data_IF_414183770652
#
_entry.id   IF_414183770652
#
_cell.length_a   1.000
_cell.length_b   1.000
_cell.length_c   1.000
_cell.angle_alpha   90.00
_cell.angle_beta   90.00
_cell.angle_gamma   90.00
#
_symmetry.space_group_name_H-M   'P 1'
#
loop_
_entity.id
_entity.type
_entity.pdbx_description
1 polymer ?
#
# COMPACT_ATOMS: atom_id res chain seq x y z
N UNK A 1 -2.67 13.83 -16.03
CA UNK A 1 -2.37 12.31 -16.23
C UNK A 1 -1.98 10.99 -14.89
N UNK A 2 -2.33 9.96 -15.38
CA UNK A 2 -2.54 9.02 -13.92
C UNK A 2 -0.79 8.30 -14.49
N UNK A 3 -0.07 8.45 -13.73
CA UNK A 3 1.50 7.29 -13.70
C UNK A 3 1.54 5.83 -13.10
N UNK A 4 1.08 4.78 -13.58
CA UNK A 4 1.76 3.53 -13.26
C UNK A 4 2.23 3.19 -13.09
N UNK A 5 2.82 3.00 -11.73
CA UNK A 5 4.20 2.25 -10.74
C UNK A 5 3.97 0.94 -10.74
N UNK A 6 4.67 0.12 -12.00
CA UNK A 6 4.85 -1.14 -11.80
C UNK A 6 6.53 -1.73 -11.58
N UNK A 7 6.34 -2.36 -10.28
CA UNK A 7 7.22 -3.10 -10.32
C UNK A 7 7.53 -4.72 -10.88
N UNK A 8 8.13 -4.87 -11.42
CA UNK A 8 8.66 -6.55 -11.50
C UNK A 8 9.49 -7.43 -11.29
N UNK A 9 9.40 -8.49 -10.90
CA UNK A 9 10.37 -10.05 -10.62
C UNK A 9 9.65 -11.15 -11.43
N UNK A 10 10.37 -11.95 -11.45
CA UNK A 10 9.51 -12.40 -12.26
C UNK A 10 8.52 -13.20 -12.53
N UNK A 11 7.47 -12.59 -13.41
CA UNK A 11 6.73 -12.25 -13.06
C UNK A 11 5.78 -12.57 -14.81
N UNK A 12 6.59 -12.92 -15.43
CA UNK A 12 6.15 -13.43 -16.97
C UNK A 12 5.23 -14.40 -17.63
N UNK A 13 5.11 -14.82 -16.33
CA UNK A 13 3.53 -15.80 -16.70
C UNK A 13 2.03 -14.66 -16.80
N UNK A 14 1.81 -14.02 -16.04
CA UNK A 14 0.55 -13.19 -15.76
C UNK A 14 1.05 -11.65 -16.05
N UNK A 15 1.85 -11.08 -16.13
CA UNK A 15 2.36 -10.09 -16.44
C UNK A 15 1.77 -9.32 -18.09
N UNK A 16 1.20 -10.56 -19.21
CA UNK A 16 0.94 -9.73 -20.20
C UNK A 16 -0.83 -9.69 -19.57
N UNK A 17 -1.52 -10.06 -19.08
CA UNK A 17 -2.84 -10.40 -18.75
C UNK A 17 -3.01 -8.64 -18.25
N UNK A 18 -1.59 -8.34 -17.11
CA UNK A 18 -1.92 -7.03 -16.28
C UNK A 18 -1.79 -6.35 -17.43
N UNK A 19 -0.63 -6.24 -18.22
CA UNK A 19 -0.44 -5.43 -19.44
C UNK A 19 -1.82 -4.99 -20.37
N UNK A 20 -2.61 -5.85 -20.47
CA UNK A 20 -3.74 -5.49 -21.43
C UNK A 20 -4.75 -4.70 -20.63
N UNK A 21 -5.07 -5.11 -18.97
CA UNK A 21 -6.03 -4.69 -18.17
C UNK A 21 -5.34 -3.15 -18.49
N UNK A 22 -4.72 -2.37 -18.71
CA UNK A 22 -4.45 -1.24 -18.30
C UNK A 22 -4.77 -0.44 -19.85
N UNK A 23 -4.58 -1.23 -20.81
CA UNK A 23 -4.94 -0.61 -22.14
C UNK A 23 -6.55 -0.71 -22.01
N UNK A 24 -7.16 -1.43 -21.44
CA UNK A 24 -9.08 -1.42 -21.17
C UNK A 24 -9.08 -0.51 -20.31
N UNK A 25 -8.56 -0.15 -19.96
CA UNK A 25 -9.42 1.32 -18.96
C UNK A 25 -9.61 2.24 -19.56
N UNK A 26 -11.15 2.64 -19.26
CA UNK A 26 -11.61 3.33 -19.63
C UNK A 26 -11.51 5.09 -19.54
N UNK A 27 -10.22 5.07 -18.81
CA UNK A 27 -9.68 6.66 -18.41
C UNK A 27 -7.83 5.93 -19.42
N UNK A 28 -7.99 6.91 -20.41
CA UNK A 28 -7.02 6.47 -21.28
C UNK A 28 -5.99 7.81 -20.92
N UNK A 29 -6.06 8.40 -19.90
CA UNK A 29 -5.02 9.11 -19.82
C UNK A 29 -3.60 9.03 -18.39
N UNK A 30 -3.37 7.78 -18.95
CA UNK A 30 -2.34 7.25 -17.70
C UNK A 30 -1.08 6.26 -18.82
N UNK A 31 0.34 6.43 -18.01
CA UNK A 31 1.40 6.12 -18.56
C UNK A 31 1.64 5.18 -17.52
N UNK A 32 2.85 4.37 -18.01
CA UNK A 32 3.75 3.10 -16.99
C UNK A 32 5.17 3.99 -17.00
N UNK A 33 5.29 3.95 -15.76
CA UNK A 33 6.83 4.01 -15.20
C UNK A 33 7.37 2.96 -14.44
N UNK A 34 7.94 2.16 -15.03
CA UNK A 34 8.35 0.79 -14.31
C UNK A 34 9.56 0.74 -14.29
N UNK A 35 10.00 -0.85 -13.10
CA UNK A 35 11.06 -1.30 -13.06
C UNK A 35 10.86 -2.68 -13.19
N UNK A 36 12.16 -3.26 -12.47
CA UNK A 36 12.45 -4.57 -13.02
C UNK A 36 13.39 -4.53 -11.75
N UNK A 37 12.88 -5.62 -10.51
CA UNK A 37 13.92 -5.93 -9.59
C UNK A 37 14.82 -7.08 -10.24
N UNK A 38 15.14 -7.61 -11.22
CA UNK A 38 16.45 -8.28 -11.44
C UNK A 38 16.00 -9.46 -11.76
N UNK A 39 15.05 -9.43 -12.75
CA UNK A 39 13.85 -10.44 -12.97
C UNK A 39 15.00 -11.59 -13.60
N UNK A 40 14.72 -13.17 -14.15
CA UNK A 40 16.08 -14.30 -15.03
C UNK A 40 14.97 -14.90 -15.93
N UNK A 41 13.44 -14.65 -15.92
CA UNK A 41 12.48 -15.28 -16.72
C UNK A 41 11.97 -14.22 -17.76
N UNK A 42 11.18 -14.41 -18.60
CA UNK A 42 10.17 -13.65 -19.98
C UNK A 42 10.14 -12.25 -19.55
N UNK A 43 10.09 -11.82 -18.31
CA UNK A 43 9.58 -10.56 -17.98
C UNK A 43 10.00 -9.33 -18.36
N UNK A 44 11.47 -9.26 -18.75
CA UNK A 44 11.96 -8.21 -19.55
C UNK A 44 11.60 -7.77 -20.96
N UNK A 45 11.47 -9.47 -21.45
CA UNK A 45 11.20 -9.34 -23.05
C UNK A 45 9.79 -8.49 -23.11
N UNK A 46 8.74 -9.39 -22.28
CA UNK A 46 7.58 -9.06 -22.42
C UNK A 46 7.38 -7.55 -22.21
N UNK A 47 8.00 -7.24 -21.30
CA UNK A 47 8.03 -5.01 -20.59
C UNK A 47 8.59 -4.41 -22.25
N UNK A 48 9.66 -5.46 -22.92
CA UNK A 48 9.76 -4.37 -23.92
C UNK A 48 9.21 -4.50 -25.41
N UNK A 49 8.35 -5.46 -25.35
CA UNK A 49 7.71 -5.61 -26.42
C UNK A 49 6.57 -4.90 -26.12
N UNK A 50 5.54 -4.93 -25.33
CA UNK A 50 5.00 -3.44 -24.71
C UNK A 50 4.96 -2.26 -24.81
N UNK A 51 6.11 -1.89 -25.02
CA UNK A 51 6.80 -0.64 -24.88
C UNK A 51 7.02 -0.63 -26.26
N UNK A 52 7.84 -1.37 -27.31
CA UNK A 52 7.42 -0.95 -28.43
C UNK A 52 6.13 -0.77 -29.20
N UNK A 53 5.14 -1.50 -28.84
CA UNK A 53 3.86 -1.16 -29.06
C UNK A 53 3.45 -0.02 -29.01
N UNK A 54 3.31 0.52 -27.58
CA UNK A 54 2.64 1.38 -26.76
C UNK A 54 3.58 2.77 -26.74
N UNK A 55 4.81 2.74 -27.12
CA UNK A 55 6.07 3.65 -27.20
C UNK A 55 6.39 4.09 -26.03
N UNK A 56 7.57 5.23 -25.90
CA UNK A 56 7.84 4.91 -24.54
C UNK A 56 7.21 6.17 -24.05
N UNK A 57 6.83 7.12 -24.37
CA UNK A 57 6.51 8.41 -24.13
C UNK A 57 5.26 7.55 -23.03
N UNK A 58 4.42 6.10 -23.61
CA UNK A 58 4.05 5.77 -22.46
C UNK A 58 3.79 4.31 -21.36
N UNK A 59 5.23 4.06 -21.97
CA UNK A 59 5.73 2.90 -21.15
C UNK A 59 7.48 3.29 -21.30
N UNK A 60 7.48 3.86 -19.91
CA UNK A 60 9.07 4.22 -19.47
C UNK A 60 9.80 3.21 -18.29
N UNK A 61 11.12 2.40 -18.57
CA UNK A 61 11.83 2.15 -17.61
C UNK A 61 12.93 2.91 -16.77
N UNK A 62 12.83 2.64 -15.84
CA UNK A 62 13.45 3.55 -14.65
C UNK A 62 15.48 3.04 -14.67
N UNK A 63 15.68 4.39 -14.74
CA UNK A 63 17.65 4.08 -14.62
C UNK A 63 17.83 3.12 -13.39
N UNK A 64 17.32 2.74 -12.53
CA UNK A 64 17.81 1.49 -11.92
C UNK A 64 17.05 0.15 -11.51
N UNK A 65 16.73 -0.14 -13.17
CA UNK A 65 16.18 -1.35 -13.67
C UNK A 65 17.28 -1.95 -13.42
N UNK A 66 16.90 -3.27 -12.72
CA UNK A 66 17.99 -4.82 -13.16
C UNK A 66 19.04 -5.05 -11.77
N UNK A 67 18.22 -3.97 -10.58
CA UNK A 67 19.29 -4.06 -9.13
C UNK A 67 18.22 -4.71 -7.74
N UNK A 68 18.33 -6.12 -7.34
CA UNK A 68 17.18 -6.37 -6.73
C UNK A 68 16.89 -5.35 -5.16
N UNK A 69 16.14 -4.67 -5.33
CA UNK A 69 15.50 -4.20 -3.82
C UNK A 69 14.48 -4.70 -2.60
N UNK A 70 14.09 -5.69 -3.61
CA UNK A 70 12.75 -6.31 -3.23
C UNK A 70 11.47 -5.66 -3.27
N UNK A 71 10.52 -5.88 -3.22
CA UNK A 71 9.40 -5.26 -3.80
C UNK A 71 8.81 -3.95 -3.28
N UNK A 72 9.01 -3.50 -1.42
CA UNK A 72 8.61 -2.24 -0.70
C UNK A 72 9.22 -0.97 -1.05
N UNK A 73 11.21 -1.49 -1.49
CA UNK A 73 11.48 -0.23 -1.99
C UNK A 73 11.63 -0.36 -3.88
N UNK A 74 11.35 -0.98 -4.14
CA UNK A 74 11.06 -1.34 -5.37
C UNK A 74 9.95 -0.49 -6.17
N UNK A 75 9.21 -0.37 -5.40
CA UNK A 75 7.94 0.33 -5.36
C UNK A 75 8.06 1.81 -5.40
N UNK A 76 8.80 1.90 -3.87
CA UNK A 76 8.80 3.46 -3.47
C UNK A 76 9.48 4.29 -4.35
N UNK A 77 10.93 3.56 -4.79
CA UNK A 77 11.88 3.86 -5.87
C UNK A 77 11.50 4.77 -6.83
N UNK A 78 10.29 3.97 -7.07
CA UNK A 78 9.33 4.85 -8.46
C UNK A 78 8.50 5.85 -8.38
N UNK A 79 8.49 6.29 -6.95
CA UNK A 79 7.45 7.70 -6.68
C UNK A 79 8.48 9.15 -7.14
N UNK A 80 9.72 9.16 -7.10
CA UNK A 80 10.39 10.04 -7.82
C UNK A 80 10.34 10.35 -9.23
N UNK A 81 10.21 8.65 -10.10
CA UNK A 81 10.52 9.05 -11.25
C UNK A 81 9.30 9.73 -11.79
N UNK A 82 7.91 9.67 -11.11
CA UNK A 82 6.48 10.40 -11.37
C UNK A 82 6.46 11.77 -11.51
N UNK A 83 7.04 12.68 -10.85
CA UNK A 83 6.84 14.02 -10.35
C UNK A 83 5.57 14.72 -11.43
N UNK A 84 5.64 14.50 -12.83
CA UNK A 84 5.00 15.40 -13.71
C UNK A 84 3.40 14.65 -13.57
N UNK A 85 3.29 13.75 -12.98
CA UNK A 85 1.27 12.97 -13.18
C UNK A 85 0.92 13.55 -11.84
N UNK A 86 0.14 13.84 -12.32
CA UNK A 86 -1.24 14.17 -11.53
C UNK A 86 -1.46 13.45 -9.93
N UNK A 87 -1.09 12.09 -10.44
CA UNK A 87 -1.35 11.00 -9.88
C UNK A 87 -0.69 10.07 -9.66
N UNK A 88 -0.61 8.87 -8.80
CA UNK A 88 -0.04 7.97 -9.08
C UNK A 88 -0.47 6.35 -8.50
N UNK A 89 0.01 5.30 -9.69
CA UNK A 89 -1.02 4.15 -9.06
C UNK A 89 -0.24 2.75 -8.47
N UNK A 90 -0.29 2.30 -8.23
CA UNK A 90 0.75 1.15 -8.14
C UNK A 90 0.02 -0.12 -8.88
N UNK A 91 0.95 -0.86 -8.85
CA UNK A 91 0.48 -2.02 -9.83
C UNK A 91 1.38 -3.01 -9.73
N UNK A 92 0.91 -4.41 -9.39
CA UNK A 92 1.28 -5.61 -9.24
C UNK A 92 1.40 -6.05 -10.62
N UNK A 93 2.49 -7.24 -10.85
CA UNK A 93 2.53 -7.41 -11.94
C UNK A 93 1.57 -8.46 -12.57
N UNK A 94 1.43 -9.27 -11.70
CA UNK A 94 0.03 -10.25 -11.66
C UNK A 94 -1.33 -10.59 -11.38
N UNK A 95 -2.05 -8.81 -11.22
CA UNK A 95 -3.21 -8.81 -11.21
C UNK A 95 -3.87 -8.64 -12.43
N UNK A 96 -5.16 -8.90 -12.47
CA UNK A 96 -5.84 -8.07 -13.65
C UNK A 96 -6.78 -6.86 -12.82
N UNK A 97 -6.43 -5.54 -13.67
CA UNK A 97 -7.15 -4.26 -13.49
C UNK A 97 -8.63 -4.21 -13.90
N UNK A 98 -9.72 -4.07 -13.20
CA UNK A 98 -11.07 -3.77 -14.01
C UNK A 98 -11.39 -2.29 -14.57
N UNK A 99 -12.33 -2.39 -15.95
CA UNK A 99 -11.99 -1.44 -16.70
C UNK A 99 -12.13 0.07 -16.22
N UNK A 100 -12.94 0.25 -15.24
CA UNK A 100 -12.94 1.58 -14.85
C UNK A 100 -12.50 1.79 -13.51
N UNK A 101 -11.20 1.24 -13.00
CA UNK A 101 -10.27 1.37 -11.94
C UNK A 101 -9.88 2.71 -11.54
N UNK A 102 -8.82 3.66 -12.73
CA UNK A 102 -8.67 4.77 -13.17
C UNK A 102 -9.85 5.86 -13.00
N UNK A 103 -10.57 5.63 -14.00
CA UNK A 103 -11.46 6.71 -13.62
C UNK A 103 -12.43 6.40 -12.25
N UNK A 104 -12.56 6.02 -12.08
CA UNK A 104 -13.11 5.67 -10.26
C UNK A 104 -12.29 6.50 -9.50
N UNK A 105 -10.89 6.35 -9.48
CA UNK A 105 -9.94 7.02 -8.78
C UNK A 105 -9.84 8.53 -9.24
N UNK A 106 -9.44 9.10 -10.42
CA UNK A 106 -9.53 10.13 -10.89
C UNK A 106 -10.90 11.19 -10.16
N UNK A 107 -12.35 9.99 -10.28
CA UNK A 107 -13.01 11.22 -9.79
C UNK A 107 -13.44 11.07 -8.47
N UNK A 108 -13.12 10.06 -7.61
CA UNK A 108 -12.64 10.60 -6.07
C UNK A 108 -11.68 11.28 -5.95
N UNK A 109 -10.67 11.41 -6.53
CA UNK A 109 -9.48 12.52 -6.05
C UNK A 109 -9.63 13.85 -6.47
N UNK A 110 -10.41 13.83 -7.30
CA UNK A 110 -11.38 15.39 -7.54
C UNK A 110 -11.80 16.00 -6.18
N UNK A 111 -12.65 15.41 -5.73
CA UNK A 111 -13.04 15.86 -4.65
C UNK A 111 -11.66 16.68 -3.16
N UNK A 112 -10.51 15.94 -3.19
CA UNK A 112 -9.36 16.76 -2.13
C UNK A 112 -8.78 17.69 -2.53
N UNK A 113 -9.07 18.61 -3.93
CA UNK A 113 -8.41 20.06 -4.34
C UNK A 113 -7.19 19.96 -4.07
N UNK A 114 -6.26 20.61 -3.51
CA UNK A 114 -4.96 20.32 -3.05
C UNK A 114 -4.40 19.60 -1.95
N UNK A 115 -5.81 19.04 -1.17
CA UNK A 115 -5.09 18.28 0.23
C UNK A 115 -4.76 17.05 -0.13
N UNK A 116 -3.89 15.97 0.38
CA UNK A 116 -2.92 15.08 0.00
C UNK A 116 -4.24 13.53 0.17
N UNK A 117 -4.32 12.55 -1.11
CA UNK A 117 -5.78 11.89 -0.88
C UNK A 117 -4.79 10.78 -1.68
N UNK A 118 -5.31 9.53 -0.78
CA UNK A 118 -4.94 8.50 -0.80
C UNK A 118 -6.94 7.46 -0.97
N UNK A 119 -6.72 7.01 -2.64
CA UNK A 119 -7.81 6.21 -2.79
C UNK A 119 -7.38 4.99 -2.79
N UNK A 120 -8.03 4.07 -2.38
CA UNK A 120 -8.23 2.51 -2.02
C UNK A 120 -9.48 2.04 -2.51
N UNK A 121 -9.51 0.67 -3.20
CA UNK A 121 -10.88 0.22 -3.25
C UNK A 121 -11.32 -1.47 -2.88
N UNK A 122 -12.08 -1.89 -2.63
CA UNK A 122 -12.22 -3.47 -2.91
C UNK A 122 -11.74 -4.57 -3.93
N UNK A 123 -11.51 -5.34 -3.73
CA UNK A 123 -10.67 -6.58 -4.69
C UNK A 123 -11.53 -7.47 -5.03
N UNK A 124 -11.40 -8.40 -6.18
CA UNK A 124 -11.88 -9.65 -5.99
C UNK A 124 -10.71 -10.32 -5.77
N UNK A 125 -10.83 -11.90 -5.14
CA UNK A 125 -9.92 -12.53 -5.00
C UNK A 125 -10.58 -13.43 -5.82
N UNK A 126 -9.42 -13.87 -7.03
CA UNK A 126 -9.89 -15.02 -7.60
C UNK A 126 -8.12 -16.30 -7.65
N UNK A 127 -8.40 -17.17 -8.16
CA UNK A 127 -7.49 -18.12 -8.30
C UNK A 127 -6.49 -18.11 -9.52
N UNK A 128 -5.32 -18.51 -10.24
CA UNK A 128 -4.61 -18.57 -11.13
C UNK A 128 -4.93 -18.47 -12.23
N UNK A 129 -6.40 -18.73 -12.47
CA UNK A 129 -6.90 -18.54 -14.07
C UNK A 129 -8.43 -17.94 -13.79
N UNK A 130 -8.14 -17.01 -12.91
CA UNK A 130 -9.14 -16.09 -12.92
C UNK A 130 -10.30 -16.13 -12.10
N UNK A 131 -10.98 -17.30 -11.32
CA UNK A 131 -11.89 -18.10 -10.90
C UNK A 131 -12.21 -17.50 -9.65
N UNK A 132 -13.25 -17.61 -9.13
CA UNK A 132 -13.45 -17.35 -7.65
C UNK A 132 -13.91 -16.08 -6.84
N UNK A 133 -14.13 -15.27 -7.72
CA UNK A 133 -14.62 -13.75 -7.11
C UNK A 133 -15.48 -13.35 -6.22
N UNK A 134 -14.38 -13.82 -5.31
CA UNK A 134 -14.55 -13.32 -3.79
C UNK A 134 -14.13 -12.47 -3.40
N UNK A 135 -15.10 -11.09 -2.80
CA UNK A 135 -15.00 -9.76 -2.55
C UNK A 135 -14.01 -10.05 -1.22
N UNK A 136 -12.95 -8.78 -1.02
CA UNK A 136 -12.44 -8.71 -0.07
C UNK A 136 -13.03 -7.91 1.35
N UNK A 137 -12.72 -8.23 2.02
CA UNK A 137 -13.36 -7.42 3.14
C UNK A 137 -13.43 -5.79 3.18
N UNK A 138 -14.48 -5.00 3.57
CA UNK A 138 -14.76 -3.99 3.43
C UNK A 138 -14.35 -3.47 4.70
N UNK A 139 -13.29 -2.34 5.36
CA UNK A 139 -13.21 -2.28 6.63
C UNK A 139 -14.15 -1.30 7.12
N UNK A 140 -14.73 -1.49 8.44
CA UNK A 140 -15.66 -0.96 9.46
C UNK A 140 -15.47 0.30 9.67
N UNK A 141 -14.52 0.82 10.20
CA UNK A 141 -14.09 1.88 10.57
C UNK A 141 -13.29 2.89 9.37
N UNK A 142 -13.51 4.61 9.91
CA UNK A 142 -12.49 4.97 9.15
C UNK A 142 -11.22 5.06 9.34
N UNK A 143 -10.50 5.27 7.90
CA UNK A 143 -9.09 4.78 8.04
C UNK A 143 -8.67 6.28 8.50
N UNK A 144 -7.69 6.01 9.10
CA UNK A 144 -7.13 7.37 9.93
C UNK A 144 -5.76 7.13 10.93
N UNK A 145 -5.22 8.32 11.39
CA UNK A 145 -4.09 8.02 12.27
C UNK A 145 -5.05 8.29 13.74
N UNK A 146 -4.00 7.43 14.60
CA UNK A 146 -3.24 6.31 14.58
C UNK A 146 -3.54 5.06 14.28
N UNK A 147 -4.70 4.73 14.10
CA UNK A 147 -5.48 3.58 13.46
C UNK A 147 -4.36 2.53 13.14
N UNK A 148 -4.13 3.87 11.49
CA UNK A 148 -3.11 3.48 10.96
C UNK A 148 -1.45 2.34 10.92
N UNK A 149 -1.00 2.55 12.53
CA UNK A 149 -0.14 1.99 12.76
C UNK A 149 -0.19 0.64 13.23
N UNK A 150 -1.98 0.15 13.49
CA UNK A 150 -2.00 -0.67 14.05
C UNK A 150 -2.50 -2.13 13.09
N UNK A 151 -2.71 -1.25 11.88
CA UNK A 151 -3.59 -2.47 11.10
C UNK A 151 -3.14 -1.63 9.52
N UNK A 152 -2.70 -2.11 8.40
CA UNK A 152 -2.75 -2.08 7.02
C UNK A 152 -4.43 -2.59 6.43
N UNK A 153 -5.32 -1.31 5.95
CA UNK A 153 -6.36 -1.59 6.02
C UNK A 153 -7.06 -1.28 3.97
N UNK A 154 -5.14 -0.70 3.67
CA UNK A 154 -5.36 -0.31 2.14
C UNK A 154 -4.51 -1.70 1.36
N UNK A 155 -4.77 -1.38 0.13
CA UNK A 155 -3.98 -2.58 -0.76
C UNK A 155 -3.54 -1.97 -1.78
N UNK A 156 -2.22 -2.53 -1.87
CA UNK A 156 -1.46 -1.42 -2.78
C UNK A 156 -1.77 -1.39 -4.44
N UNK A 157 -2.16 -2.79 -4.53
CA UNK A 157 -2.60 -2.96 -6.09
C UNK A 157 -3.72 -2.56 -6.66
N UNK A 158 -4.78 -1.51 -5.22
CA UNK A 158 -5.97 -0.72 -5.74
C UNK A 158 -5.44 0.52 -5.60
N UNK A 159 -4.50 0.77 -4.78
CA UNK A 159 -3.93 2.49 -4.45
C UNK A 159 -4.05 3.16 -5.39
N UNK A 160 -4.42 4.24 -5.31
CA UNK A 160 -3.74 5.40 -6.12
C UNK A 160 -3.86 6.71 -5.21
N UNK A 161 -2.97 7.84 -5.56
CA UNK A 161 -2.42 8.87 -4.31
C UNK A 161 -2.80 10.03 -5.67
N UNK A 162 -3.23 11.31 -5.22
CA UNK A 162 -2.69 12.50 -6.08
C UNK A 162 -1.57 13.00 -5.84
N UNK A 163 -0.93 13.93 -6.20
CA UNK A 163 0.08 14.36 -6.48
C UNK A 163 0.61 14.71 -4.96
N UNK A 164 -0.05 15.15 -4.38
CA UNK A 164 0.11 16.00 -2.64
C UNK A 164 0.82 14.63 -2.26
N UNK A 165 -0.44 13.61 -2.45
CA UNK A 165 -0.05 11.90 -1.15
C UNK A 165 0.91 11.65 -1.83
N UNK A 166 1.58 11.28 -3.00
CA UNK A 166 2.27 10.88 -3.31
C UNK A 166 4.01 11.48 -3.14
N UNK A 167 4.05 12.98 -3.12
CA UNK A 167 5.19 13.77 -2.48
C UNK A 167 5.60 13.55 -1.12
N UNK A 168 4.56 13.41 -0.38
CA UNK A 168 4.02 13.72 1.12
C UNK A 168 5.30 11.91 1.25
N UNK A 169 4.52 10.84 0.62
CA UNK A 169 5.10 9.35 0.65
C UNK A 169 7.02 9.56 0.27
N UNK A 170 7.06 9.83 -1.16
CA UNK A 170 8.36 10.34 -2.25
C UNK A 170 9.27 11.05 -0.44
N UNK A 171 9.04 12.21 0.60
CA UNK A 171 9.86 12.53 1.00
C UNK A 171 10.42 11.98 2.56
N UNK A 172 9.29 11.26 2.75
CA UNK A 172 9.13 10.42 4.34
C UNK A 172 9.75 8.72 4.00
N UNK A 173 11.15 8.71 3.98
CA UNK A 173 11.82 7.08 3.79
C UNK A 173 10.97 6.05 4.35
N UNK A 174 10.18 4.95 3.77
CA UNK A 174 9.96 4.04 4.62
C UNK A 174 10.96 2.88 5.28
N UNK A 175 11.01 2.81 6.73
CA UNK A 175 11.53 1.76 7.51
C UNK A 175 11.48 0.32 6.98
N UNK A 176 13.11 -0.14 7.22
CA UNK A 176 13.08 -1.47 6.47
C UNK A 176 12.31 -2.72 7.25
N UNK A 177 12.11 -3.14 5.89
CA UNK A 177 10.97 -4.44 6.06
C UNK A 177 9.23 -3.60 6.53
N UNK A 178 9.25 -2.79 5.79
CA UNK A 178 7.85 -1.69 5.42
C UNK A 178 7.23 -2.18 4.22
N UNK A 179 5.73 -2.49 4.74
CA UNK A 179 5.39 -2.55 2.88
C UNK A 179 4.90 -1.36 2.02
N UNK A 180 5.18 -1.04 1.05
CA UNK A 180 5.13 0.32 0.53
C UNK A 180 3.58 0.80 0.63
N UNK A 181 1.90 0.24 0.39
CA UNK A 181 0.99 0.37 0.81
C UNK A 181 1.20 1.16 2.06
N UNK A 182 0.86 -0.38 3.04
CA UNK A 182 1.28 0.26 4.54
C UNK A 182 1.61 1.46 4.89
N UNK A 183 2.93 1.74 4.78
CA UNK A 183 3.92 2.91 4.81
C UNK A 183 3.32 4.39 4.23
N UNK A 184 2.51 4.09 2.70
CA UNK A 184 2.39 5.06 2.27
C UNK A 184 0.93 5.32 3.17
N UNK A 185 -0.07 4.55 3.95
CA UNK A 185 -1.59 4.70 4.37
C UNK A 185 -0.65 5.07 5.55
N UNK A 186 0.47 4.74 6.35
CA UNK A 186 0.52 5.59 7.42
C UNK A 186 1.28 7.25 7.26
N UNK A 187 2.03 7.23 6.37
CA UNK A 187 2.35 8.53 6.22
C UNK A 187 1.24 9.64 5.79
N UNK A 188 0.46 9.08 4.90
CA UNK A 188 -0.51 10.40 4.40
C UNK A 188 -1.59 10.36 5.53
N UNK A 189 -2.06 9.56 6.29
CA UNK A 189 -2.69 9.91 7.78
C UNK A 189 -2.33 10.70 9.02
N UNK A 190 -0.74 10.32 9.31
CA UNK A 190 -0.29 11.00 9.90
C UNK A 190 -0.09 12.86 9.31
N UNK A 191 0.29 12.78 8.24
CA UNK A 191 0.35 14.13 7.83
C UNK A 191 -1.20 14.85 7.47
N UNK A 192 -2.21 14.33 7.94
CA UNK A 192 -3.63 15.18 7.34
C UNK A 192 -3.96 14.80 6.58
N UNK A 193 -3.62 13.54 5.47
CA UNK A 193 -4.66 13.28 4.16
C UNK A 193 -5.48 12.74 4.56
N UNK A 194 -6.51 12.49 3.76
CA UNK A 194 -7.85 12.03 3.53
C UNK A 194 -7.29 10.51 2.45
N UNK A 195 -8.07 9.50 3.46
CA UNK A 195 -7.86 7.95 2.75
C UNK A 195 -9.43 7.73 2.11
N UNK A 196 -9.80 7.64 0.94
CA UNK A 196 -11.18 7.00 0.55
C UNK A 196 -11.23 5.87 0.31
N UNK A 197 -11.82 5.00 0.83
CA UNK A 197 -11.79 3.54 0.93
C UNK A 197 -13.52 3.19 -0.40
N UNK A 198 -13.42 2.78 -1.89
CA UNK A 198 -14.74 2.12 -2.64
C UNK A 198 -15.12 0.79 -2.53
N UNK A 199 -16.14 0.97 -1.95
CA UNK A 199 -16.96 -0.56 -1.68
C UNK A 199 -16.96 -1.17 -2.82
N UNK A 200 -16.67 -0.68 -3.73
CA UNK A 200 -16.95 -1.57 -5.24
C UNK A 200 -15.53 -2.29 -5.80
N UNK A 201 -15.28 -3.41 -6.52
CA UNK A 201 -13.69 -3.92 -6.47
C UNK A 201 -13.66 -3.16 -7.91
N UNK A 202 -12.51 -3.20 -8.13
CA UNK A 202 -11.56 -2.50 -9.05
C UNK A 202 -10.40 -3.35 -9.57
N UNK A 203 -9.99 -4.52 -8.82
CA UNK A 203 -9.15 -5.18 -9.22
C UNK A 203 -9.32 -6.69 -9.13
N UNK A 204 -8.90 -7.35 -9.84
CA UNK A 204 -8.88 -9.05 -9.72
C UNK A 204 -7.69 -9.22 -8.78
N UNK A 205 -7.36 -9.75 -7.93
CA UNK A 205 -6.52 -10.31 -7.18
C UNK A 205 -6.29 -11.23 -7.13
N UNK A 206 -4.91 -12.03 -7.88
CA UNK A 206 -4.43 -13.46 -8.39
C UNK A 206 -3.82 -13.90 -7.46
N UNK A 207 -4.43 -14.77 -6.52
CA UNK A 207 -4.31 -15.75 -5.62
C UNK A 207 -3.19 -16.95 -6.44
N UNK A 208 -1.77 -17.17 -5.97
CA UNK A 208 -0.96 -18.28 -6.51
C UNK A 208 0.11 -18.26 -5.25
N UNK A 209 1.04 -19.37 -5.37
CA UNK A 209 1.82 -19.53 -4.38
C UNK A 209 3.25 -18.63 -3.96
N UNK A 210 3.17 -17.72 -4.78
CA UNK A 210 3.91 -16.93 -4.87
C UNK A 210 3.93 -15.84 -4.93
N UNK A 211 2.29 -15.68 -4.60
CA UNK A 211 2.69 -13.73 -3.93
C UNK A 211 2.67 -13.39 -2.26
N UNK A 212 3.56 -12.55 -2.39
CA UNK A 212 4.02 -12.31 -0.94
C UNK A 212 2.92 -12.08 0.78
N UNK A 213 2.08 -11.90 0.12
CA UNK A 213 0.84 -11.71 1.09
C UNK A 213 -0.30 -12.23 0.37
N UNK A 214 -0.91 -13.37 0.79
CA UNK A 214 -1.98 -14.26 0.47
C UNK A 214 -2.93 -13.31 1.46
N UNK A 215 -3.89 -13.65 0.65
CA UNK A 215 -5.39 -12.92 1.62
C UNK A 215 -5.90 -14.24 2.13
N UNK A 216 -6.29 -14.19 3.41
CA UNK A 216 -6.69 -15.17 4.47
C UNK A 216 -8.13 -15.00 4.16
N UNK A 217 -8.74 -16.23 4.27
CA UNK A 217 -10.45 -16.83 3.88
C UNK A 217 -11.34 -16.27 4.87
N UNK A 218 -10.76 -15.61 6.20
CA UNK A 218 -11.71 -15.49 6.98
C UNK A 218 -10.61 -14.98 8.36
N UNK A 219 -11.61 -13.98 9.03
CA UNK A 219 -10.80 -13.33 10.15
C UNK A 219 -10.32 -13.93 11.50
N UNK A 220 -11.12 -15.13 11.43
CA UNK A 220 -10.78 -16.47 12.22
C UNK A 220 -9.02 -16.84 12.27
N UNK A 221 -9.31 -16.94 11.21
CA UNK A 221 -7.97 -17.68 10.47
C UNK A 221 -6.72 -16.67 10.31
N UNK A 222 -6.75 -15.56 10.14
CA UNK A 222 -5.97 -14.22 10.54
C UNK A 222 -5.30 -14.41 11.80
N UNK A 223 -6.65 -14.28 12.71
CA UNK A 223 -6.45 -14.10 14.12
C UNK A 223 -5.27 -15.78 15.21
N UNK A 224 -5.64 -16.23 14.34
CA UNK A 224 -5.44 -17.95 14.48
C UNK A 224 -3.31 -17.46 14.19
N UNK A 225 -3.34 -17.24 13.27
CA UNK A 225 -2.26 -17.19 12.62
C UNK A 225 -1.16 -16.27 12.60
N UNK A 226 -2.39 -14.81 13.23
CA UNK A 226 -1.04 -14.00 14.18
C UNK A 226 -0.58 -14.25 15.90
N UNK A 227 -1.97 -14.91 16.35
CA UNK A 227 -1.67 -15.53 17.66
C UNK A 227 -0.76 -16.56 17.62
N UNK A 228 -0.18 -17.40 16.43
CA UNK A 228 1.05 -18.21 16.75
C UNK A 228 1.98 -17.28 16.40
N UNK A 229 2.31 -16.50 14.95
CA UNK A 229 3.51 -15.49 15.22
C UNK A 229 4.39 -14.90 16.16
N UNK A 230 2.88 -14.61 17.13
CA UNK A 230 3.67 -13.84 18.01
C UNK A 230 3.52 -12.28 18.51
N UNK A 231 3.81 -11.52 19.13
CA UNK A 231 4.19 -9.89 18.93
C UNK A 231 5.09 -9.38 18.64
N UNK A 232 6.33 -10.48 18.25
CA UNK A 232 7.52 -9.53 18.26
C UNK A 232 7.80 -9.52 17.14
N UNK A 233 7.32 -9.84 15.60
CA UNK A 233 7.08 -9.48 14.26
C UNK A 233 6.45 -8.42 14.52
N UNK A 234 5.26 -7.82 14.25
CA UNK A 234 4.63 -7.04 14.57
C UNK A 234 4.73 -5.77 15.19
N UNK A 235 5.34 -5.90 16.34
CA UNK A 235 5.55 -4.51 17.48
C UNK A 235 7.16 -4.52 17.32
N UNK A 236 7.97 -4.91 16.78
CA UNK A 236 9.30 -4.76 15.84
C UNK A 236 9.06 -3.59 14.81
N UNK A 237 7.98 -4.00 13.85
CA UNK A 237 7.43 -3.14 12.52
C UNK A 237 7.20 -1.88 13.20
N UNK A 238 6.29 -1.76 14.60
CA UNK A 238 5.96 -0.61 14.76
C UNK A 238 6.55 0.16 15.29
N UNK A 239 7.35 -0.33 16.07
CA UNK A 239 8.62 0.53 16.83
C UNK A 239 9.51 1.51 15.52
N UNK A 240 9.91 0.46 14.47
CA UNK A 240 10.43 1.17 13.32
C UNK A 240 9.35 2.52 12.47
N UNK A 241 7.99 2.46 12.68
CA UNK A 241 7.15 3.21 12.07
C UNK A 241 7.21 4.33 12.67
N UNK A 242 7.30 4.40 14.29
CA UNK A 242 7.28 5.07 15.42
C UNK A 242 7.96 6.08 14.97
N UNK A 243 9.31 5.33 15.26
CA UNK A 243 10.59 5.87 15.27
C UNK A 243 11.05 6.75 13.92
N UNK A 244 10.19 6.16 12.39
CA UNK A 244 10.54 6.92 11.03
C UNK A 244 9.66 8.24 11.47
N UNK A 245 8.76 8.16 12.00
CA UNK A 245 7.75 9.64 12.27
C UNK A 245 7.82 10.44 13.03
N UNK A 246 8.89 9.79 14.28
CA UNK A 246 9.34 10.54 14.90
C UNK A 246 10.57 11.32 14.47
N UNK A 247 10.92 10.65 13.35
CA UNK A 247 13.05 11.23 12.96
C UNK A 247 12.38 12.19 11.59
N UNK A 248 10.91 12.52 10.88
CA UNK A 248 10.03 13.24 10.28
C UNK A 248 9.19 14.22 10.34
N UNK A 249 9.07 14.47 12.20
CA UNK A 249 8.02 15.27 12.35
C UNK A 249 7.94 16.31 12.27
N UNK A 250 8.61 17.16 11.38
CA UNK A 250 8.02 18.66 10.71
C UNK A 250 7.14 18.12 9.70
N UNK A 251 6.62 16.92 9.14
CA UNK A 251 5.52 16.63 8.35
C UNK A 251 4.32 16.39 8.49
N UNK A 252 4.48 16.02 9.76
CA UNK A 252 2.74 15.41 10.62
C UNK A 252 1.99 16.96 11.08
N UNK A 253 0.85 16.34 11.55
CA UNK A 253 -0.16 17.14 12.00
C UNK A 253 0.23 17.21 13.73
N UNK A 254 0.25 18.49 14.38
CA UNK A 254 0.08 18.47 15.51
C UNK A 254 0.34 17.31 16.43
N UNK A 255 -1.24 17.50 16.27
CA UNK A 255 -2.36 16.15 16.88
C UNK A 255 -1.15 14.75 16.67
N UNK A 256 -1.05 14.30 15.05
CA UNK A 256 -0.14 13.16 15.00
C UNK A 256 1.22 13.05 15.87
N UNK A 257 2.01 14.01 15.62
CA UNK A 257 3.33 14.76 16.89
C UNK A 257 3.26 13.95 18.00
N UNK A 258 2.19 14.68 18.55
CA UNK A 258 1.60 14.13 20.29
C UNK A 258 1.08 12.62 20.27
N UNK A 259 0.80 12.17 19.47
CA UNK A 259 0.57 10.70 19.43
C UNK A 259 1.81 9.52 19.12
N UNK A 260 2.61 10.28 17.87
CA UNK A 260 4.00 9.28 17.94
C UNK A 260 4.73 9.58 18.92
N UNK A 261 4.55 10.77 19.58
CA UNK A 261 6.16 10.80 20.88
C UNK A 261 5.39 9.91 22.06
N UNK A 262 4.27 10.20 22.46
CA UNK A 262 3.13 8.96 23.47
C UNK A 262 3.28 7.53 22.87
N UNK A 263 3.26 7.18 22.14
CA UNK A 263 3.20 5.76 21.46
C UNK A 263 4.85 5.72 21.46
N UNK A 264 5.70 6.18 21.32
CA UNK A 264 7.04 5.62 21.40
C UNK A 264 7.44 5.67 22.36
N UNK A 265 7.39 6.71 23.28
CA UNK A 265 7.42 6.97 24.94
C UNK A 265 6.75 5.24 25.37
N UNK A 266 5.45 4.63 25.51
CA UNK A 266 4.93 3.45 25.70
C UNK A 266 5.56 2.23 24.90
N UNK A 267 5.88 2.62 23.47
CA UNK A 267 7.05 1.22 22.80
C UNK A 267 8.39 1.20 23.75
N UNK A 268 8.91 2.11 24.55
CA UNK A 268 9.97 2.40 25.21
C UNK A 268 10.16 2.10 26.65
N UNK A 269 8.68 2.12 27.18
CA UNK A 269 8.74 1.83 28.57
C UNK A 269 8.38 0.65 29.07
N UNK A 270 8.13 0.97 30.04
CA UNK A 270 7.37 -0.12 30.94
C UNK A 270 5.66 -0.01 31.28
N UNK A 271 4.91 -0.75 32.60
CA UNK A 271 4.04 -0.46 32.35
C UNK A 271 2.62 0.44 32.60
N UNK A 272 3.61 1.43 32.80
CA UNK A 272 2.62 2.82 33.18
C UNK A 272 2.79 3.46 31.81
N UNK A 273 4.05 3.99 31.21
CA UNK A 273 3.83 4.46 29.93
C UNK A 273 2.53 3.51 28.49
N UNK A 274 3.13 2.34 28.52
CA UNK A 274 2.31 1.62 27.52
C UNK A 274 0.70 1.76 28.12
N UNK A 275 0.62 1.62 29.07
CA UNK A 275 -1.36 1.91 29.41
C UNK A 275 -1.53 3.51 29.14
N UNK A 276 -0.66 4.39 29.31
CA UNK A 276 -0.84 5.83 28.57
C UNK A 276 -0.81 5.78 27.10
N UNK A 277 0.15 5.04 26.38
CA UNK A 277 0.10 5.24 25.14
C UNK A 277 -1.50 4.32 24.70
N UNK A 278 -1.75 3.37 25.04
CA UNK A 278 -2.95 2.72 25.20
C UNK A 278 -4.39 3.23 25.20
N UNK A 279 -4.24 4.54 25.80
CA UNK A 279 -5.43 5.52 25.88
C UNK A 279 -5.01 6.64 25.00
N UNK A 280 -4.52 6.53 23.93
CA UNK A 280 -4.53 7.25 22.66
C UNK A 280 -5.60 6.74 21.59
N UNK A 281 -6.65 8.22 21.59
CA UNK A 281 -7.69 8.09 21.00
C UNK A 281 -7.13 7.53 19.61
N UNK A 282 -8.29 6.89 19.27
CA UNK A 282 -8.12 6.03 17.70
C UNK A 282 -6.88 4.95 17.36
N UNK A 283 -6.02 4.59 18.35
CA UNK A 283 -4.96 3.15 18.40
C UNK A 283 -6.05 2.35 18.78
N UNK A 284 -6.37 1.65 17.59
CA UNK A 284 -7.07 0.57 17.81
C UNK A 284 -7.60 -0.16 16.37
N UNK A 285 -7.55 -1.30 16.11
CA UNK A 285 -7.44 -2.12 14.96
C UNK A 285 -9.27 -2.62 14.27
N UNK A 286 -9.52 -3.03 13.77
CA UNK A 286 -10.76 -3.28 13.09
C UNK A 286 -11.89 -3.22 13.81
N UNK A 287 -11.37 -4.69 14.05
CA UNK A 287 -12.57 -5.75 14.77
C UNK A 287 -11.95 -5.43 16.39
N UNK A 288 -12.97 -5.78 17.07
CA UNK A 288 -13.12 -6.20 18.85
C UNK A 288 -11.57 -7.12 19.25
N UNK A 289 -11.59 -8.30 18.61
CA UNK A 289 -10.83 -9.49 18.93
C UNK A 289 -9.58 -9.10 18.53
N UNK A 290 -9.58 -8.33 17.40
CA UNK A 290 -7.93 -7.90 16.60
C UNK A 290 -7.83 -6.84 17.90
N UNK A 291 -8.43 -6.43 18.39
CA UNK A 291 -7.99 -4.67 19.29
C UNK A 291 -7.65 -5.27 20.53
N UNK A 292 -8.10 -6.13 21.38
CA UNK A 292 -7.69 -6.72 22.26
C UNK A 292 -6.17 -7.87 22.05
N UNK A 293 -6.27 -8.44 21.08
CA UNK A 293 -5.14 -9.02 21.09
C UNK A 293 -3.63 -8.28 20.43
N UNK A 294 -3.93 -6.42 20.20
CA UNK A 294 -3.12 -5.74 19.77
C UNK A 294 -2.55 -5.26 20.69
N UNK A 295 -3.79 -4.99 21.83
CA UNK A 295 -3.89 -4.25 23.52
C UNK A 295 -2.89 -5.29 24.31
N UNK A 296 -2.99 -6.62 24.01
CA UNK A 296 -2.00 -7.41 24.69
C UNK A 296 -0.91 -7.82 24.69
N UNK A 297 -0.65 -7.16 23.49
CA UNK A 297 1.08 -7.35 22.50
C UNK A 297 1.50 -6.15 23.35
N UNK A 298 0.62 -5.14 22.84
CA UNK A 298 1.54 -3.60 23.28
C UNK A 298 1.82 -3.77 24.61
N UNK A 299 1.34 -4.82 25.13
CA UNK A 299 1.39 -4.10 26.80
C UNK A 299 3.10 -5.36 26.93
N UNK A 300 2.50 -6.27 26.43
CA UNK A 300 3.99 -6.80 27.35
C UNK A 300 5.42 -7.22 25.96
N UNK A 301 5.11 -6.90 24.76
CA UNK A 301 6.41 -6.43 23.74
C UNK A 301 6.92 -5.13 23.97
#
# INVERSE_FOLDING_TARGET
MIAILLSTYNGGRFLPEQLESFERQTDPAWRIVWRDDGSTDDTRSIMAEFTARIGEARCRETAGSGVHLGAADSFLSLLPEATDAEAVAFADQDDVWLPDKLARARAALKAAGNQAMLYCARQYLVDENLQGHNLSILPGDKPGFPASLTQNIVHGNTMVMNRAAADLVARIPGPPGTMHDWWSYIVITACGGIVVIDPKPVVLYRQHRANLIGSPPSTLVRAVAALRRGPGIFMTMMRRHVTQLAANAEFLTDQARADVARIGEGLCGGVAPRSRALRCPGLKRQTELENMLFRLWFMIG
#
